data_IF_025929347142
#
_entry.id   IF_025929347142
#
_cell.length_a   1.000
_cell.length_b   1.000
_cell.length_c   1.000
_cell.angle_alpha   90.00
_cell.angle_beta   90.00
_cell.angle_gamma   90.00
#
_symmetry.space_group_name_H-M   'P 1'
#
loop_
_entity.id
_entity.type
_entity.pdbx_description
1 polymer ?
#
# COMPACT_ATOMS: atom_id res chain seq x y z
N UNK A 1 0.82 11.82 -22.45
CA UNK A 1 0.12 12.33 -21.31
C UNK A 1 0.39 12.42 -20.39
N UNK A 2 0.49 13.87 -19.84
CA UNK A 2 1.25 13.71 -18.94
C UNK A 2 0.52 13.98 -17.67
N UNK A 3 1.16 12.69 -16.63
CA UNK A 3 0.53 12.50 -15.87
C UNK A 3 0.08 13.39 -14.68
N UNK A 4 -1.36 13.61 -13.82
CA UNK A 4 -1.06 14.51 -13.45
C UNK A 4 -1.03 13.82 -11.73
N UNK A 5 -0.28 14.77 -11.07
CA UNK A 5 -0.03 14.54 -9.84
C UNK A 5 -0.93 14.55 -8.93
N UNK A 6 -1.05 13.20 -7.50
CA UNK A 6 -2.24 13.10 -6.99
C UNK A 6 -1.80 13.82 -5.65
N UNK A 7 -2.92 14.84 -5.05
CA UNK A 7 -2.34 15.36 -4.18
C UNK A 7 -2.10 14.19 -2.98
N UNK A 8 -2.59 13.35 -2.86
CA UNK A 8 -1.83 12.42 -1.82
C UNK A 8 -1.86 11.32 -2.52
N UNK A 9 -0.95 10.89 -1.88
CA UNK A 9 -0.53 8.85 -2.35
C UNK A 9 -0.93 8.14 -0.87
N UNK A 10 -1.53 6.89 -1.06
CA UNK A 10 -1.47 6.08 -0.05
C UNK A 10 -0.82 4.76 -0.71
N UNK A 11 0.46 4.40 0.14
CA UNK A 11 1.17 2.95 -0.60
C UNK A 11 0.70 2.15 1.33
N UNK A 12 -0.01 1.16 0.74
CA UNK A 12 -0.11 0.16 1.56
C UNK A 12 1.53 -1.12 1.44
N UNK A 13 2.16 -0.95 2.41
CA UNK A 13 2.57 -2.08 2.62
C UNK A 13 2.46 -3.56 2.99
N UNK A 14 2.62 -4.32 2.69
CA UNK A 14 2.47 -5.74 3.23
C UNK A 14 3.44 -6.44 2.67
N UNK A 15 4.12 -7.50 3.34
CA UNK A 15 4.95 -8.51 3.46
C UNK A 15 4.71 -9.36 2.64
N UNK A 16 6.00 -9.51 2.12
CA UNK A 16 5.64 -10.65 0.21
C UNK A 16 4.83 -12.02 0.12
N UNK A 17 4.95 -12.60 1.54
CA UNK A 17 4.35 -13.83 1.90
C UNK A 17 2.84 -13.53 2.06
N UNK A 18 2.72 -12.71 2.77
CA UNK A 18 1.25 -11.91 3.17
C UNK A 18 0.43 -11.54 1.77
N UNK A 19 1.27 -11.21 0.85
CA UNK A 19 0.46 -10.66 -0.58
C UNK A 19 0.21 -12.26 -1.30
N UNK A 20 1.38 -12.97 -1.32
CA UNK A 20 1.13 -14.63 -1.51
C UNK A 20 0.10 -15.55 -1.39
N UNK A 21 -0.17 -15.33 -0.29
CA UNK A 21 -1.59 -15.62 0.56
C UNK A 21 -2.54 -14.65 0.04
N UNK A 22 -2.71 -13.38 0.28
CA UNK A 22 -3.60 -12.39 -0.57
C UNK A 22 -4.19 -13.40 -2.25
N UNK A 23 -2.81 -12.97 -2.94
CA UNK A 23 -3.20 -13.68 -4.80
C UNK A 23 -3.77 -14.97 -4.53
N UNK A 24 -3.54 -16.09 -3.92
CA UNK A 24 -3.84 -17.70 -3.60
C UNK A 24 -5.45 -17.33 -3.03
N UNK A 25 -5.95 -16.86 -1.94
CA UNK A 25 -7.24 -16.22 -2.10
C UNK A 25 -7.81 -15.94 -3.01
N UNK A 26 -7.70 -14.83 -3.41
CA UNK A 26 -8.18 -14.17 -4.64
C UNK A 26 -8.70 -15.49 -5.75
N UNK A 27 -7.76 -16.37 -5.70
CA UNK A 27 -8.28 -17.65 -7.09
C UNK A 27 -8.15 -16.87 -8.55
N UNK A 28 -7.48 -16.05 -8.68
CA UNK A 28 -6.94 -16.00 -10.06
C UNK A 28 -6.15 -16.16 -10.62
N UNK A 29 -6.90 -17.59 -11.69
CA UNK A 29 -5.92 -18.47 -11.77
C UNK A 29 -4.14 -17.66 -12.59
N UNK A 30 -4.59 -16.01 -13.45
CA UNK A 30 -2.99 -15.65 -14.27
C UNK A 30 -2.17 -14.84 -12.95
N UNK A 31 -2.65 -14.96 -11.73
CA UNK A 31 -1.85 -14.29 -10.56
C UNK A 31 -1.19 -15.51 -10.08
N UNK A 32 -2.08 -16.54 -9.90
CA UNK A 32 -1.41 -17.76 -9.29
C UNK A 32 0.32 -17.86 -9.64
N UNK A 33 0.63 -17.43 -10.75
CA UNK A 33 2.09 -17.78 -11.06
C UNK A 33 3.20 -17.13 -10.99
N UNK A 34 2.54 -15.79 -9.92
CA UNK A 34 3.30 -14.79 -9.83
C UNK A 34 4.66 -14.58 -8.59
N UNK A 35 5.46 -15.09 -9.39
CA UNK A 35 6.83 -15.22 -8.22
C UNK A 35 7.22 -14.52 -7.07
N UNK A 36 8.13 -14.76 -5.95
CA UNK A 36 8.26 -14.20 -5.17
C UNK A 36 9.65 -12.64 -5.36
N UNK A 37 10.46 -12.94 -5.78
CA UNK A 37 11.39 -12.06 -6.69
C UNK A 37 10.56 -11.24 -7.49
N UNK A 38 9.08 -11.28 -8.43
CA UNK A 38 8.36 -9.87 -8.91
C UNK A 38 8.13 -9.37 -7.75
N UNK A 39 7.19 -9.82 -6.84
CA UNK A 39 6.87 -9.07 -5.90
C UNK A 39 7.88 -8.17 -4.84
N UNK A 40 8.83 -8.81 -4.71
CA UNK A 40 9.99 -8.07 -3.99
C UNK A 40 10.77 -6.84 -5.35
N UNK A 41 10.92 -7.29 -6.01
CA UNK A 41 11.20 -6.03 -7.31
C UNK A 41 10.35 -4.77 -7.16
N UNK A 42 9.15 -5.35 -7.56
CA UNK A 42 7.67 -4.25 -7.43
C UNK A 42 7.89 -3.25 -5.83
N UNK A 43 7.68 -4.19 -4.93
CA UNK A 43 7.77 -3.45 -3.70
C UNK A 43 9.25 -2.80 -3.97
N UNK A 44 10.10 -2.93 -4.21
CA UNK A 44 11.55 -1.86 -3.63
C UNK A 44 10.99 -0.72 -4.80
N UNK A 45 11.03 -1.12 -6.31
CA UNK A 45 10.41 0.06 -7.09
C UNK A 45 9.45 0.95 -6.58
N UNK A 46 8.45 0.90 -5.99
CA UNK A 46 7.23 1.93 -5.28
C UNK A 46 8.01 2.68 -4.05
N UNK A 47 9.05 1.56 -3.72
CA UNK A 47 9.34 2.38 -2.51
C UNK A 47 10.43 3.26 -2.73
N UNK A 48 11.31 3.26 -3.68
CA UNK A 48 12.11 3.86 -4.56
C UNK A 48 11.70 5.32 -5.15
N UNK A 49 10.67 5.17 -5.52
CA UNK A 49 10.13 6.27 -6.69
C UNK A 49 9.44 6.83 -5.39
N UNK A 50 8.86 6.43 -4.17
CA UNK A 50 8.41 7.36 -2.80
C UNK A 50 9.27 7.97 -2.02
N UNK A 51 10.45 7.80 -2.18
CA UNK A 51 11.96 8.38 -1.71
C UNK A 51 12.10 9.39 -2.49
N UNK A 52 12.29 9.42 -4.22
CA UNK A 52 12.90 10.28 -4.76
C UNK A 52 11.94 10.92 -5.44
N UNK A 53 10.58 11.46 -4.80
CA UNK A 53 9.57 12.43 -4.71
C UNK A 53 9.13 12.87 -3.75
N UNK A 54 9.19 14.19 -3.71
CA UNK A 54 8.54 14.49 -2.37
C UNK A 54 7.44 15.13 -2.23
N UNK A 55 6.71 13.72 -3.05
CA UNK A 55 4.52 13.59 -3.02
C UNK A 55 4.43 13.33 -1.42
N UNK A 56 3.10 13.75 -0.99
CA UNK A 56 2.38 13.61 0.59
C UNK A 56 2.26 12.54 0.24
N UNK A 57 2.61 11.79 0.84
CA UNK A 57 2.76 10.21 1.12
C UNK A 57 2.00 9.44 2.22
N UNK A 58 0.84 8.79 2.41
CA UNK A 58 0.26 7.96 3.66
C UNK A 58 1.37 6.55 3.41
N UNK A 59 2.31 6.34 3.92
CA UNK A 59 2.72 4.84 4.53
C UNK A 59 1.60 3.77 5.64
N UNK A 60 0.97 2.93 4.88
CA UNK A 60 0.33 2.19 5.93
C UNK A 60 0.90 1.07 5.81
N UNK A 61 0.75 0.56 7.40
CA UNK A 61 1.70 -0.74 7.46
C UNK A 61 0.40 -1.80 7.43
N UNK A 62 0.34 -2.45 5.93
CA UNK A 62 -0.61 -3.74 6.24
C UNK A 62 -0.27 -4.90 6.42
N UNK A 63 0.69 -5.10 7.21
CA UNK A 63 1.19 -6.05 7.86
C UNK A 63 -0.09 -7.09 8.43
N UNK A 64 -0.99 -6.31 9.03
CA UNK A 64 -2.05 -7.17 9.98
C UNK A 64 -3.23 -7.15 8.97
N UNK A 65 -3.39 -6.11 8.06
CA UNK A 65 -4.48 -5.60 7.65
C UNK A 65 -5.96 -6.49 7.52
N UNK A 66 -6.91 -6.38 8.13
CA UNK A 66 -8.07 -7.07 7.92
C UNK A 66 -9.16 -6.45 7.67
N UNK A 67 -9.37 -5.64 6.20
CA UNK A 67 -10.22 -4.89 5.91
C UNK A 67 -11.52 -5.16 5.36
N UNK A 68 -12.24 -6.92 4.91
CA UNK A 68 -12.88 -7.57 5.01
C UNK A 68 -13.99 -8.04 6.38
N UNK A 69 -12.83 -8.37 7.24
CA UNK A 69 -13.42 -8.83 8.88
C UNK A 69 -13.47 -7.68 9.75
N UNK A 70 -12.50 -6.58 9.82
CA UNK A 70 -12.35 -5.08 10.59
C UNK A 70 -12.74 -4.07 9.93
N UNK A 71 -13.70 -3.20 9.72
CA UNK A 71 -14.12 -2.12 9.51
C UNK A 71 -13.19 -0.97 10.17
N UNK A 72 -12.46 -1.12 11.73
CA UNK A 72 -11.58 0.11 12.10
C UNK A 72 -10.47 -0.18 10.87
N UNK A 73 -10.00 -0.66 10.66
CA UNK A 73 -8.83 -0.43 9.68
C UNK A 73 -9.08 0.22 8.07
N UNK A 74 -9.95 0.14 7.83
CA UNK A 74 -10.67 0.91 6.74
C UNK A 74 -10.90 2.46 7.38
N UNK A 75 -11.62 2.29 8.38
CA UNK A 75 -12.14 3.25 9.21
C UNK A 75 -10.86 4.23 9.18
N UNK A 76 -9.58 4.33 9.93
CA UNK A 76 -8.15 4.57 10.14
C UNK A 76 -7.71 5.29 8.77
N UNK A 77 -7.92 4.91 7.56
CA UNK A 77 -7.50 5.40 6.19
C UNK A 77 -8.59 6.27 6.14
N UNK A 78 -9.94 6.59 5.88
CA UNK A 78 -10.78 7.23 6.03
C UNK A 78 -10.58 8.36 6.80
N UNK A 79 -10.33 8.14 8.32
CA UNK A 79 -9.71 9.30 8.85
C UNK A 79 -8.89 10.14 8.72
N UNK A 80 -7.72 9.32 8.24
CA UNK A 80 -6.66 10.08 7.87
C UNK A 80 -6.35 11.14 6.71
N UNK A 81 -7.72 10.37 5.67
CA UNK A 81 -8.02 11.51 4.73
C UNK A 81 -8.98 13.22 4.67
N UNK A 82 -9.56 12.79 6.04
CA UNK A 82 -9.85 13.92 6.32
C UNK A 82 -8.63 14.99 7.42
N UNK A 83 -7.41 14.21 7.69
CA UNK A 83 -6.68 14.70 7.71
C UNK A 83 -5.75 16.06 7.49
N UNK A 84 -4.70 17.16 6.89
CA UNK A 84 -3.73 18.24 6.76
C UNK A 84 -2.44 17.49 6.88
N UNK A 85 -1.45 17.12 5.96
CA UNK A 85 -0.76 16.77 5.65
C UNK A 85 0.68 17.53 4.92
N UNK A 86 1.63 17.58 5.48
CA UNK A 86 2.76 18.27 4.93
C UNK A 86 3.58 17.83 4.23
N UNK A 87 4.55 17.95 2.79
CA UNK A 87 5.02 17.39 1.66
C UNK A 87 5.55 16.31 2.69
N UNK A 88 5.83 14.61 2.07
CA UNK A 88 6.98 14.08 2.10
C UNK A 88 5.94 12.23 2.65
N UNK A 89 6.55 12.15 3.71
CA UNK A 89 6.33 10.56 4.42
C UNK A 89 5.52 10.46 5.33
N UNK A 90 4.21 9.98 5.73
CA UNK A 90 3.47 10.05 6.88
C UNK A 90 3.15 8.53 6.91
N UNK A 91 3.28 8.17 8.72
CA UNK A 91 3.69 6.71 8.51
C UNK A 91 2.30 6.25 9.54
N UNK A 92 1.72 5.33 9.08
CA UNK A 92 0.37 4.76 10.05
C UNK A 92 0.17 3.41 10.07
N UNK A 93 -0.05 3.25 11.16
CA UNK A 93 -0.49 1.97 11.75
C UNK A 93 -1.79 1.47 11.86
N UNK A 94 -2.22 0.47 11.63
CA UNK A 94 -3.89 0.21 12.02
C UNK A 94 -3.84 -0.82 12.83
N UNK A 95 -4.71 -0.29 13.79
CA UNK A 95 -5.31 -0.82 15.16
C UNK A 95 -5.29 -2.49 15.53
#
# INVERSE_FOLDING_TARGET
PQIVQPNILIYLHTPVNKLQENIKKRNREYEQGIPNDYLFNLQETYTQYIKQHNIKTLFVDASNADFLGNDDHLKVIIDALDKEYEDGQHYLTLP
#
